data_IF_073062894045
#
_entry.id   IF_073062894045
#
_cell.length_a   1.000
_cell.length_b   1.000
_cell.length_c   1.000
_cell.angle_alpha   90.00
_cell.angle_beta   90.00
_cell.angle_gamma   90.00
#
_symmetry.space_group_name_H-M   'P 1'
#
loop_
_entity.id
_entity.type
_entity.pdbx_description
1 polymer ?
#
# COMPACT_ATOMS: atom_id res chain seq x y z
N UNK A 1 -1.03 -23.12 48.73
CA UNK A 1 -1.66 -23.29 47.32
C UNK A 1 -2.09 -22.18 46.97
N UNK A 2 -1.80 -21.93 45.93
CA UNK A 2 -2.57 -20.25 44.98
C UNK A 2 -3.88 -20.45 44.69
N UNK A 3 -4.84 -19.96 45.21
CA UNK A 3 -6.05 -20.04 44.64
C UNK A 3 -6.35 -19.36 43.55
N UNK A 4 -7.41 -20.16 42.84
CA UNK A 4 -7.76 -20.43 41.95
C UNK A 4 -8.29 -19.03 41.15
N UNK A 5 -8.49 -18.02 42.05
CA UNK A 5 -8.68 -16.70 41.42
C UNK A 5 -7.28 -15.85 40.78
N UNK A 6 -6.43 -16.18 42.48
CA UNK A 6 -4.98 -15.88 42.27
C UNK A 6 -4.04 -16.53 41.15
N UNK A 7 -4.25 -17.53 41.06
CA UNK A 7 -3.60 -18.05 39.70
C UNK A 7 -4.18 -17.55 38.41
N UNK A 8 -5.58 -17.39 38.08
CA UNK A 8 -5.92 -16.66 37.06
C UNK A 8 -5.77 -15.46 36.76
N UNK A 9 -5.16 -14.71 37.88
CA UNK A 9 -4.97 -13.29 38.05
C UNK A 9 -3.44 -12.85 37.23
N UNK A 10 -2.30 -14.30 38.22
CA UNK A 10 -1.31 -13.98 37.44
C UNK A 10 -1.42 -14.58 35.76
N UNK A 11 -2.14 -15.52 35.13
CA UNK A 11 -1.58 -15.82 33.96
C UNK A 11 -2.17 -14.67 32.87
N UNK A 12 -3.40 -13.88 33.63
CA UNK A 12 -4.00 -12.33 32.76
C UNK A 12 -2.91 -11.38 32.85
N UNK A 13 -1.61 -11.19 33.97
CA UNK A 13 -0.59 -10.64 33.65
C UNK A 13 0.28 -10.64 33.06
N UNK A 14 0.61 -11.86 32.78
CA UNK A 14 1.45 -12.78 31.75
C UNK A 14 1.26 -12.55 30.50
N UNK A 15 -0.12 -13.07 30.32
CA UNK A 15 -0.61 -12.48 29.10
C UNK A 15 -0.26 -11.26 28.89
N UNK A 16 -0.91 -9.91 29.29
CA UNK A 16 -0.72 -8.80 29.29
C UNK A 16 0.80 -8.39 29.11
N UNK A 17 1.13 -8.90 29.88
CA UNK A 17 2.85 -8.32 29.45
C UNK A 17 3.75 -9.34 28.00
N UNK A 18 3.42 -10.05 27.87
CA UNK A 18 3.53 -10.87 26.67
C UNK A 18 3.36 -10.42 25.26
N UNK A 19 1.88 -9.56 24.99
CA UNK A 19 1.62 -8.72 24.53
C UNK A 19 2.33 -7.15 24.39
N UNK A 20 2.40 -6.45 25.83
CA UNK A 20 2.63 -5.65 25.91
C UNK A 20 4.39 -5.63 25.25
N UNK A 21 5.41 -6.76 25.39
CA UNK A 21 6.65 -6.91 24.79
C UNK A 21 6.79 -7.31 23.40
N UNK A 22 5.69 -7.25 23.08
CA UNK A 22 5.07 -8.08 21.36
C UNK A 22 5.11 -6.58 20.90
N UNK A 23 4.55 -6.15 21.15
CA UNK A 23 4.08 -4.68 20.97
C UNK A 23 5.18 -3.48 20.70
N UNK A 24 6.37 -3.05 22.00
CA UNK A 24 7.90 -2.98 21.94
C UNK A 24 8.38 -3.09 20.70
N UNK A 25 8.16 -4.84 20.48
CA UNK A 25 9.33 -5.27 19.54
C UNK A 25 8.74 -4.91 18.41
N UNK A 26 7.58 -4.56 17.44
CA UNK A 26 6.57 -4.10 16.86
C UNK A 26 7.31 -4.32 15.14
N UNK A 27 8.64 -3.31 15.33
CA UNK A 27 9.73 -2.95 14.70
C UNK A 27 10.33 -4.07 13.66
N UNK A 28 10.30 -5.00 14.10
CA UNK A 28 11.04 -6.26 14.03
C UNK A 28 10.23 -7.06 12.93
N UNK A 29 9.37 -7.01 13.31
CA UNK A 29 8.24 -8.21 12.21
C UNK A 29 8.61 -7.16 10.54
N UNK A 30 7.88 -5.71 10.51
CA UNK A 30 8.31 -4.94 9.49
C UNK A 30 9.58 -4.63 8.93
N UNK A 31 10.65 -4.66 9.96
CA UNK A 31 11.57 -5.25 9.27
C UNK A 31 12.46 -6.00 8.72
N UNK A 32 12.17 -7.04 9.45
CA UNK A 32 12.72 -8.85 8.52
C UNK A 32 11.43 -9.02 7.79
N UNK A 33 10.35 -8.28 7.10
CA UNK A 33 9.64 -8.83 6.30
C UNK A 33 10.07 -7.92 4.74
N UNK A 34 10.91 -6.53 5.44
CA UNK A 34 11.14 -5.73 4.32
C UNK A 34 12.85 -6.46 3.98
N UNK A 35 12.82 -7.18 5.00
CA UNK A 35 14.46 -7.70 4.45
C UNK A 35 14.37 -9.07 4.05
N UNK A 36 13.34 -9.31 3.74
CA UNK A 36 12.57 -11.15 3.29
C UNK A 36 12.76 -10.76 2.06
N UNK A 37 11.71 -9.45 1.89
CA UNK A 37 11.45 -9.05 0.41
C UNK A 37 12.28 -8.42 -0.68
N UNK A 38 13.80 -7.65 0.00
CA UNK A 38 14.73 -7.48 -0.97
C UNK A 38 15.47 -8.65 -1.09
N UNK A 39 16.04 -9.49 -0.26
CA UNK A 39 16.55 -10.77 -0.50
C UNK A 39 15.72 -11.53 -1.52
N UNK A 40 14.69 -11.19 -2.09
CA UNK A 40 13.66 -12.34 -3.58
C UNK A 40 13.43 -13.19 -2.66
N UNK A 41 13.25 -13.78 -1.53
CA UNK A 41 12.96 -14.97 -1.08
C UNK A 41 11.51 -15.71 -1.82
N UNK A 42 10.53 -14.44 -1.83
CA UNK A 42 9.30 -15.03 -2.02
C UNK A 42 8.88 -14.81 -3.41
N UNK A 43 10.21 -14.79 -4.11
CA UNK A 43 9.97 -14.71 -6.11
C UNK A 43 10.76 -16.05 -5.68
N UNK A 44 11.77 -16.84 -5.08
CA UNK A 44 12.54 -18.16 -5.24
C UNK A 44 11.34 -18.78 -4.95
N UNK A 45 10.85 -18.68 -3.76
CA UNK A 45 9.79 -20.29 -3.62
C UNK A 45 8.69 -20.30 -4.47
N UNK A 46 8.21 -18.24 -5.20
CA UNK A 46 7.17 -18.45 -6.11
C UNK A 46 7.78 -19.17 -7.55
N UNK A 47 9.15 -19.02 -7.64
CA UNK A 47 9.42 -20.01 -9.01
C UNK A 47 9.59 -21.48 -9.13
N UNK A 48 9.98 -21.65 -7.70
CA UNK A 48 10.01 -23.47 -7.13
C UNK A 48 8.39 -24.31 -7.84
N UNK A 49 7.46 -23.08 -7.37
CA UNK A 49 6.34 -23.75 -7.47
C UNK A 49 5.02 -23.62 -6.79
N UNK A 50 3.70 -23.89 -7.15
CA UNK A 50 2.80 -23.73 -6.20
C UNK A 50 3.17 -24.60 -4.55
N UNK A 51 3.15 -26.12 -5.15
CA UNK A 51 3.75 -26.88 -3.76
C UNK A 51 4.73 -27.01 -3.24
N UNK A 52 5.78 -25.85 -3.36
CA UNK A 52 7.15 -25.45 -3.06
C UNK A 52 7.38 -25.59 -1.46
N UNK A 53 8.07 -26.96 -0.94
CA UNK A 53 8.29 -26.88 0.52
C UNK A 53 9.91 -26.73 0.57
N UNK A 54 10.51 -25.63 0.65
CA UNK A 54 11.85 -25.17 0.38
C UNK A 54 12.23 -25.05 1.93
N UNK A 55 13.45 -25.34 2.32
CA UNK A 55 14.38 -25.24 3.61
C UNK A 55 15.22 -23.93 3.17
N UNK A 56 15.60 -23.20 3.92
CA UNK A 56 16.26 -22.00 4.42
C UNK A 56 17.52 -22.17 3.26
N UNK A 57 18.17 -23.21 3.84
CA UNK A 57 19.25 -23.78 2.71
C UNK A 57 19.15 -23.85 1.34
N UNK A 58 18.13 -24.34 0.54
CA UNK A 58 17.71 -24.30 -0.74
C UNK A 58 16.99 -22.70 -1.02
N UNK A 59 16.56 -22.06 -0.11
CA UNK A 59 16.41 -20.66 -0.79
C UNK A 59 18.12 -20.04 -0.91
N UNK A 60 18.44 -19.99 -0.03
CA UNK A 60 19.73 -19.51 0.16
C UNK A 60 20.78 -19.49 -0.83
N UNK A 61 20.58 -21.07 -1.70
CA UNK A 61 21.59 -21.27 -2.49
C UNK A 61 21.33 -20.68 -4.05
N UNK A 62 19.81 -19.70 -3.51
CA UNK A 62 19.19 -19.28 -4.97
C UNK A 62 19.59 -18.03 -5.19
N UNK A 63 20.39 -17.37 -3.87
CA UNK A 63 20.68 -15.84 -3.72
C UNK A 63 22.31 -15.40 -4.53
N UNK A 64 22.26 -14.40 -4.81
CA UNK A 64 23.26 -14.10 -4.88
C UNK A 64 24.50 -14.03 -3.48
N UNK A 65 24.64 -14.85 -2.41
CA UNK A 65 25.37 -14.81 -1.46
C UNK A 65 26.45 -15.62 -1.30
N UNK A 66 27.86 -14.81 -0.64
CA UNK A 66 28.77 -15.96 -0.18
C UNK A 66 28.60 -15.55 1.59
N UNK A 67 27.74 -15.60 2.11
CA UNK A 67 27.67 -15.75 3.55
C UNK A 67 27.53 -17.11 3.51
N UNK A 68 28.29 -17.87 4.27
CA UNK A 68 28.17 -19.50 4.79
C UNK A 68 27.00 -19.25 6.05
N UNK A 69 26.23 -18.06 7.17
CA UNK A 69 25.89 -18.23 7.41
C UNK A 69 24.14 -17.83 6.96
N UNK A 70 23.94 -17.03 6.35
CA UNK A 70 23.29 -16.74 5.34
C UNK A 70 21.91 -17.89 5.73
N UNK A 71 21.99 -19.58 5.95
CA UNK A 71 20.95 -20.11 5.61
C UNK A 71 20.32 -20.21 7.13
N UNK A 72 21.35 -20.02 8.03
CA UNK A 72 20.72 -20.23 9.69
C UNK A 72 20.20 -18.88 9.54
N UNK A 73 20.44 -17.80 9.56
CA UNK A 73 19.89 -15.90 9.08
C UNK A 73 18.30 -16.07 8.59
N UNK A 74 18.64 -16.92 7.78
CA UNK A 74 17.20 -16.80 6.42
C UNK A 74 16.13 -17.70 7.62
N UNK A 75 16.72 -18.81 7.85
CA UNK A 75 15.64 -19.95 8.90
C UNK A 75 15.22 -18.94 10.01
N UNK A 76 15.64 -18.12 10.53
CA UNK A 76 15.14 -17.35 11.78
C UNK A 76 14.79 -16.51 11.37
N UNK A 77 14.34 -15.68 9.83
CA UNK A 77 14.12 -14.57 9.71
C UNK A 77 12.79 -15.11 9.11
N UNK A 78 12.49 -16.57 8.86
CA UNK A 78 11.11 -17.47 8.39
C UNK A 78 10.66 -17.96 8.84
N UNK A 79 11.16 -18.59 10.20
CA UNK A 79 10.74 -18.75 11.43
C UNK A 79 9.69 -17.55 12.16
N UNK A 80 10.65 -16.20 12.20
CA UNK A 80 9.24 -15.52 12.81
C UNK A 80 8.76 -14.97 11.60
N UNK A 81 8.24 -14.60 10.60
CA UNK A 81 7.17 -14.97 9.62
C UNK A 81 6.00 -15.80 9.57
N UNK A 82 6.84 -16.81 9.78
CA UNK A 82 5.82 -18.02 10.12
C UNK A 82 5.00 -17.46 11.21
N UNK A 83 5.42 -17.50 12.48
CA UNK A 83 5.12 -17.29 13.65
C UNK A 83 3.82 -16.42 13.27
N UNK A 84 4.14 -14.92 12.12
CA UNK A 84 3.03 -14.36 12.14
C UNK A 84 2.33 -14.65 10.63
N UNK A 85 2.19 -16.19 10.84
CA UNK A 85 1.45 -16.30 9.33
C UNK A 85 1.45 -15.70 8.22
N UNK A 86 2.67 -15.52 7.98
CA UNK A 86 3.69 -14.77 7.09
C UNK A 86 3.27 -15.81 5.75
N UNK A 87 4.18 -16.99 6.17
CA UNK A 87 4.78 -18.05 5.26
C UNK A 87 4.12 -19.16 6.13
N UNK A 88 3.84 -20.24 5.20
CA UNK A 88 3.62 -21.63 6.14
C UNK A 88 4.77 -22.18 6.19
N UNK A 89 5.27 -23.04 7.41
CA UNK A 89 6.13 -23.98 7.62
C UNK A 89 6.01 -25.32 8.47
N UNK A 90 6.29 -26.20 7.45
CA UNK A 90 6.39 -27.46 8.05
C UNK A 90 8.08 -28.09 8.02
N UNK A 91 7.35 -28.69 9.36
CA UNK A 91 9.37 -29.64 9.76
C UNK A 91 9.09 -31.31 9.34
N UNK A 92 10.24 -31.48 8.35
CA UNK A 92 10.52 -32.37 8.12
C UNK A 92 11.78 -33.41 8.17
N UNK A 93 11.73 -34.56 9.33
CA UNK A 93 13.48 -34.74 9.65
C UNK A 93 13.85 -33.78 10.66
N UNK A 94 13.21 -33.00 11.28
CA UNK A 94 14.10 -31.90 11.67
C UNK A 94 13.96 -30.62 11.39
N UNK A 95 14.20 -30.56 10.21
CA UNK A 95 14.71 -29.52 9.01
C UNK A 95 13.46 -29.09 9.23
N UNK A 96 13.19 -27.22 9.20
CA UNK A 96 12.27 -26.85 8.87
C UNK A 96 12.04 -26.11 6.99
N UNK A 97 10.70 -26.47 6.32
CA UNK A 97 10.63 -26.03 5.05
C UNK A 97 9.43 -25.33 5.25
N UNK A 98 9.53 -24.12 4.23
CA UNK A 98 9.14 -22.76 4.03
C UNK A 98 7.95 -22.93 2.56
N UNK A 99 6.90 -22.67 2.60
CA UNK A 99 5.71 -22.30 1.89
C UNK A 99 5.42 -20.87 1.59
N UNK A 100 4.90 -20.26 0.13
CA UNK A 100 4.04 -19.08 0.35
C UNK A 100 2.23 -19.66 0.61
N UNK A 101 1.71 -18.83 1.10
CA UNK A 101 0.49 -18.84 1.48
C UNK A 101 -0.39 -17.93 0.89
N UNK A 102 -1.66 -17.74 1.02
CA UNK A 102 -2.41 -16.49 0.30
C UNK A 102 -1.97 -15.00 0.67
N UNK A 103 -1.32 -14.99 1.83
CA UNK A 103 -0.28 -13.74 2.74
C UNK A 103 0.85 -13.08 1.70
N UNK A 104 1.73 -14.17 1.44
CA UNK A 104 3.15 -14.31 1.26
C UNK A 104 2.83 -13.89 -0.31
N UNK A 105 1.70 -14.49 -1.26
CA UNK A 105 1.73 -14.28 -2.46
C UNK A 105 1.23 -12.90 -3.08
N UNK A 106 1.34 -12.37 -2.30
CA UNK A 106 1.15 -10.46 -2.48
C UNK A 106 2.71 -9.93 -2.59
N UNK A 107 3.54 -10.54 -1.97
CA UNK A 107 5.11 -10.36 -1.80
C UNK A 107 5.71 -10.66 -2.84
N UNK A 108 5.35 -11.56 -3.58
CA UNK A 108 6.09 -12.39 -4.67
C UNK A 108 5.26 -11.58 -5.84
N UNK A 109 6.29 -11.14 -6.96
CA UNK A 109 5.96 -10.78 -8.19
C UNK A 109 5.36 -11.74 -8.93
N UNK A 110 3.86 -11.04 -9.42
CA UNK A 110 2.84 -11.68 -10.45
C UNK A 110 3.91 -11.40 -11.29
N UNK A 111 2.63 -12.00 -12.87
CA UNK A 111 3.40 -12.31 -14.06
C UNK A 111 2.82 -10.50 -14.85
N UNK A 112 2.82 -10.46 -14.50
CA UNK A 112 2.38 -8.41 -14.42
C UNK A 112 3.73 -7.82 -14.46
N UNK A 113 4.73 -8.12 -13.04
CA UNK A 113 5.83 -7.85 -12.49
C UNK A 113 5.16 -6.80 -11.28
N UNK A 114 4.12 -7.29 -10.91
CA UNK A 114 3.57 -6.62 -9.33
C UNK A 114 3.35 -6.88 -8.19
N UNK A 115 4.30 -6.37 -7.14
CA UNK A 115 3.80 -7.61 -5.60
C UNK A 115 3.74 -5.95 -4.67
N UNK A 116 2.96 -6.12 -3.47
CA UNK A 116 3.90 -5.28 -2.33
C UNK A 116 4.48 -4.74 -1.78
N UNK A 117 6.10 -5.31 -2.40
CA UNK A 117 7.45 -4.97 -2.07
C UNK A 117 7.88 -3.42 -2.39
N UNK A 118 7.18 -3.26 -3.09
CA UNK A 118 7.46 -1.49 -3.41
C UNK A 118 6.44 -0.54 -2.48
N UNK A 119 5.84 -1.41 -2.21
CA UNK A 119 4.36 -0.98 -1.18
C UNK A 119 5.27 -0.44 0.33
N UNK A 120 6.12 -1.70 0.75
CA UNK A 120 6.70 -1.53 2.24
C UNK A 120 8.05 -0.70 1.77
N UNK A 121 8.47 -0.95 0.82
CA UNK A 121 10.03 0.04 0.59
C UNK A 121 9.75 1.22 0.56
N UNK A 122 8.51 1.83 0.41
CA UNK A 122 7.99 3.09 0.66
C UNK A 122 7.53 3.31 2.03
N UNK A 123 7.24 2.53 3.08
CA UNK A 123 6.92 3.01 4.09
C UNK A 123 8.42 2.59 4.91
N UNK A 124 9.19 1.63 4.66
CA UNK A 124 10.47 1.84 5.28
C UNK A 124 11.81 2.69 4.86
N UNK A 125 11.34 3.20 3.82
CA UNK A 125 12.23 4.52 3.10
C UNK A 125 12.65 5.33 4.10
N UNK A 126 13.98 5.85 4.19
CA UNK A 126 14.26 6.32 5.04
C UNK A 126 13.31 7.77 5.40
N UNK A 127 12.99 8.37 4.10
CA UNK A 127 12.90 9.43 3.83
C UNK A 127 10.93 9.74 4.92
N UNK A 128 10.57 8.35 4.53
CA UNK A 128 9.26 8.20 5.25
C UNK A 128 9.54 8.33 6.83
N UNK A 129 10.43 7.15 6.97
CA UNK A 129 10.53 7.02 8.33
C UNK A 129 10.64 7.75 9.37
N UNK A 130 11.77 9.03 8.79
CA UNK A 130 12.70 9.95 9.49
C UNK A 130 11.03 10.59 10.30
N UNK A 131 10.00 10.62 9.13
CA UNK A 131 8.91 11.39 9.85
C UNK A 131 8.33 11.11 10.87
N UNK A 132 8.61 9.68 11.62
CA UNK A 132 7.50 8.89 13.10
C UNK A 132 8.50 9.73 13.87
N UNK A 133 9.88 10.16 13.96
CA UNK A 133 10.35 11.03 15.21
C UNK A 133 10.03 12.11 15.41
N UNK A 134 9.30 13.17 14.38
CA UNK A 134 8.49 14.32 14.68
C UNK A 134 6.95 13.98 15.48
N UNK A 135 5.99 12.89 15.12
CA UNK A 135 4.69 12.43 15.92
C UNK A 135 4.65 12.94 17.05
N UNK A 136 5.81 13.24 17.80
CA UNK A 136 5.52 13.18 19.37
C UNK A 136 5.58 14.79 19.20
N UNK A 137 6.53 15.60 18.45
CA UNK A 137 6.55 17.24 18.72
C UNK A 137 5.32 17.94 18.27
N UNK A 138 4.60 17.16 16.76
CA UNK A 138 3.79 17.91 15.83
C UNK A 138 2.14 17.39 17.39
N UNK A 139 2.21 17.05 17.70
CA UNK A 139 1.18 16.63 18.82
C UNK A 139 1.07 17.80 19.97
N UNK A 140 1.95 18.29 20.04
CA UNK A 140 2.60 19.04 21.47
C UNK A 140 2.58 20.37 20.85
N UNK A 141 2.75 20.79 19.52
CA UNK A 141 3.18 21.93 18.25
C UNK A 141 2.77 22.47 17.55
N UNK A 142 2.06 21.22 17.01
CA UNK A 142 1.07 21.30 16.08
C UNK A 142 2.14 21.13 14.53
N UNK A 143 1.28 20.71 13.46
CA UNK A 143 2.09 20.72 11.88
C UNK A 143 2.05 19.14 11.75
N UNK A 144 2.38 18.77 10.50
CA UNK A 144 2.24 17.89 10.00
C UNK A 144 4.27 16.94 10.44
N UNK A 145 3.87 15.68 11.05
CA UNK A 145 5.95 15.14 10.74
C UNK A 145 6.37 14.88 9.94
N UNK A 146 5.91 14.86 9.02
CA UNK A 146 7.09 15.02 7.61
C UNK A 146 7.02 16.06 7.12
N UNK A 147 6.25 17.47 7.14
CA UNK A 147 6.73 18.71 6.69
C UNK A 147 7.92 19.68 8.05
N UNK A 148 7.72 18.55 9.57
CA UNK A 148 8.57 19.01 10.02
C UNK A 148 9.86 18.36 10.15
N UNK A 149 10.23 17.32 9.36
CA UNK A 149 11.13 16.53 9.07
C UNK A 149 11.96 17.30 7.80
N UNK A 150 11.04 17.52 6.81
CA UNK A 150 11.65 17.50 5.44
C UNK A 150 11.33 19.68 4.99
N UNK A 151 10.40 20.11 5.88
CA UNK A 151 10.65 21.76 5.18
C UNK A 151 9.65 21.72 4.16
N UNK A 152 8.80 20.87 3.58
CA UNK A 152 8.17 20.50 2.34
C UNK A 152 7.03 19.35 2.91
N UNK A 153 5.59 19.54 2.02
CA UNK A 153 4.72 18.56 1.71
C UNK A 153 5.69 17.27 1.41
N UNK A 154 4.51 16.33 1.98
CA UNK A 154 4.42 14.86 1.11
C UNK A 154 4.47 14.53 -0.08
N UNK A 155 3.80 15.37 -0.87
CA UNK A 155 3.74 15.97 -2.40
C UNK A 155 4.90 16.64 -3.02
N UNK A 156 5.54 17.62 -2.56
CA UNK A 156 6.30 18.41 -2.71
C UNK A 156 7.30 17.95 -2.95
N UNK A 157 8.08 16.75 -1.92
CA UNK A 157 9.01 16.27 -1.64
C UNK A 157 9.26 15.61 -2.86
N UNK A 158 8.67 14.62 -3.57
CA UNK A 158 9.30 13.64 -4.46
C UNK A 158 9.92 14.35 -5.89
N UNK A 159 9.15 15.77 -5.86
CA UNK A 159 9.83 17.11 -7.00
C UNK A 159 11.52 17.40 -6.24
N UNK A 160 11.74 17.18 -5.14
CA UNK A 160 13.11 17.58 -4.75
C UNK A 160 13.89 16.25 -4.38
N UNK A 161 13.22 15.37 -4.28
CA UNK A 161 14.57 14.46 -4.28
C UNK A 161 13.68 12.79 -5.47
N UNK A 162 14.69 13.03 -6.57
CA UNK A 162 14.56 12.08 -7.95
C UNK A 162 14.54 10.66 -7.39
N UNK A 163 15.29 10.11 -6.23
CA UNK A 163 14.81 8.50 -6.04
C UNK A 163 13.81 8.30 -4.83
N UNK A 164 13.51 9.01 -4.67
CA UNK A 164 12.18 8.87 -3.26
C UNK A 164 11.09 8.96 -4.53
N UNK A 165 11.23 10.28 -5.47
CA UNK A 165 9.84 10.31 -6.49
C UNK A 165 9.84 8.49 -6.85
N UNK A 166 11.00 7.95 -7.46
CA UNK A 166 10.94 6.71 -8.03
C UNK A 166 10.10 5.60 -7.18
N UNK A 167 10.50 5.76 -5.83
CA UNK A 167 10.59 4.72 -5.18
C UNK A 167 8.75 5.03 -4.10
N UNK A 168 8.22 6.18 -4.43
CA UNK A 168 6.43 6.58 -4.11
C UNK A 168 5.62 6.24 -5.58
N UNK A 169 6.56 6.88 -6.59
CA UNK A 169 6.05 6.06 -7.47
C UNK A 169 5.42 4.48 -7.86
N UNK A 170 6.79 3.60 -7.56
CA UNK A 170 6.86 2.46 -7.89
C UNK A 170 5.96 1.59 -6.73
N UNK A 171 5.79 1.99 -5.65
CA UNK A 171 4.48 1.84 -4.26
C UNK A 171 2.89 2.13 -4.88
N UNK A 172 3.20 3.17 -5.34
CA UNK A 172 1.80 3.73 -5.70
C UNK A 172 0.78 2.97 -7.20
N UNK A 173 2.22 2.83 -8.37
CA UNK A 173 1.90 1.61 -9.55
C UNK A 173 1.58 0.45 -8.90
N UNK A 174 2.17 -0.01 -8.00
CA UNK A 174 2.19 -1.34 -8.01
C UNK A 174 0.74 -2.10 -7.04
N UNK A 175 0.64 -1.19 -6.20
CA UNK A 175 -0.66 -1.37 -5.24
C UNK A 175 -1.87 -0.96 -6.02
N UNK A 176 -1.71 0.02 -6.83
CA UNK A 176 -3.28 0.31 -7.48
C UNK A 176 -3.11 -0.67 -8.34
N UNK A 177 -2.12 -1.44 -9.17
CA UNK A 177 -2.53 -2.49 -10.11
C UNK A 177 -3.39 -3.55 -9.59
N UNK A 178 -2.80 -4.07 -8.31
CA UNK A 178 -3.07 -4.89 -7.54
C UNK A 178 -4.58 -4.70 -7.56
N UNK A 179 -5.08 -3.87 -6.99
CA UNK A 179 -6.22 -2.97 -6.48
C UNK A 179 -7.17 -2.76 -7.89
N UNK A 180 -7.38 -2.19 -8.29
CA UNK A 180 -7.85 -2.13 -9.39
C UNK A 180 -8.06 -3.32 -10.73
N UNK A 181 -7.18 -4.08 -10.94
CA UNK A 181 -7.40 -5.41 -11.27
C UNK A 181 -8.59 -5.95 -10.86
N UNK A 182 -8.75 -6.08 -9.55
CA UNK A 182 -10.25 -6.52 -8.75
C UNK A 182 -11.38 -5.77 -9.45
N UNK A 183 -11.21 -4.62 -8.95
CA UNK A 183 -12.42 -3.47 -9.19
C UNK A 183 -13.12 -3.29 -10.55
N UNK A 184 -11.85 -3.54 -11.46
CA UNK A 184 -12.97 -3.56 -12.59
C UNK A 184 -13.58 -4.60 -13.16
N UNK A 185 -13.27 -5.98 -12.71
CA UNK A 185 -14.18 -7.15 -13.07
C UNK A 185 -15.62 -6.97 -12.20
N UNK A 186 -15.48 -6.65 -11.26
CA UNK A 186 -16.52 -6.60 -10.02
C UNK A 186 -17.47 -5.62 -10.20
N UNK A 187 -17.03 -4.17 -10.52
CA UNK A 187 -17.72 -2.82 -10.48
C UNK A 187 -18.62 -2.65 -12.11
N UNK A 188 -19.47 -2.30 -11.89
CA UNK A 188 -19.74 -2.00 -13.29
C UNK A 188 -20.44 -0.11 -13.54
N UNK A 189 -20.53 0.64 -12.83
CA UNK A 189 -20.34 1.97 -12.50
C UNK A 189 -19.92 2.47 -13.90
N UNK A 190 -18.95 2.04 -13.86
CA UNK A 190 -18.00 2.42 -15.72
C UNK A 190 -18.89 2.46 -16.96
N UNK A 191 -20.05 1.53 -16.75
CA UNK A 191 -20.38 1.01 -17.85
C UNK A 191 -20.99 2.31 -18.86
N UNK A 192 -21.54 3.06 -18.48
CA UNK A 192 -21.92 4.15 -18.83
C UNK A 192 -21.73 5.56 -18.86
N UNK A 193 -20.09 5.49 -18.51
CA UNK A 193 -19.24 6.81 -18.50
C UNK A 193 -18.78 6.95 -19.84
N UNK A 194 -18.60 8.08 -20.41
CA UNK A 194 -17.71 8.03 -21.82
C UNK A 194 -16.44 8.99 -21.77
N UNK A 195 -16.56 9.84 -20.76
CA UNK A 195 -15.21 10.18 -20.56
C UNK A 195 -15.36 10.43 -18.77
N UNK A 196 -14.33 9.55 -17.93
CA UNK A 196 -13.51 9.38 -16.80
C UNK A 196 -12.30 10.30 -16.79
N UNK A 197 -12.55 11.03 -15.00
CA UNK A 197 -11.13 12.00 -15.14
C UNK A 197 -10.98 11.22 -13.64
N UNK A 198 -8.90 10.85 -13.90
CA UNK A 198 -8.54 10.12 -12.25
C UNK A 198 -7.72 11.38 -12.20
N UNK A 199 -8.44 12.01 -11.17
CA UNK A 199 -7.68 12.81 -10.24
C UNK A 199 -7.00 12.69 -9.40
N UNK A 200 -5.57 13.05 -8.96
CA UNK A 200 -4.36 12.08 -8.36
C UNK A 200 -3.84 11.30 -9.11
N UNK A 201 -4.38 10.76 -10.49
CA UNK A 201 -4.39 9.35 -11.07
C UNK A 201 -3.05 8.99 -11.09
N UNK A 202 -1.97 9.36 -10.63
CA UNK A 202 -0.05 9.12 -11.30
C UNK A 202 -0.06 8.90 -12.05
N UNK A 203 0.79 7.57 -12.22
CA UNK A 203 1.20 7.31 -13.29
C UNK A 203 0.17 6.49 -14.42
N UNK A 204 -1.19 6.47 -14.07
CA UNK A 204 -2.58 6.48 -14.81
C UNK A 204 -2.56 4.73 -15.00
N UNK A 205 -2.54 4.44 -14.05
CA UNK A 205 -2.49 2.62 -13.95
C UNK A 205 -4.25 2.49 -14.36
N UNK A 206 -4.31 3.39 -13.20
CA UNK A 206 -6.04 3.13 -13.32
C UNK A 206 -6.65 3.28 -14.41
N UNK A 207 -6.56 4.25 -15.36
CA UNK A 207 -7.44 4.40 -16.14
C UNK A 207 -6.94 3.29 -17.20
N UNK A 208 -5.59 3.35 -17.27
CA UNK A 208 -4.77 1.75 -18.12
C UNK A 208 -5.66 0.92 -17.79
N UNK A 209 -5.98 0.11 -16.75
CA UNK A 209 -7.10 -1.05 -16.79
C UNK A 209 -8.44 -0.98 -16.85
N UNK A 210 -8.94 0.37 -16.51
CA UNK A 210 -10.35 0.67 -16.77
C UNK A 210 -10.54 1.23 -18.42
N UNK A 211 -9.61 1.70 -18.89
CA UNK A 211 -9.80 2.05 -20.59
C UNK A 211 -9.40 0.32 -21.34
N UNK A 212 -8.88 0.25 -20.97
CA UNK A 212 -8.25 -1.70 -21.17
C UNK A 212 -10.15 -2.45 -21.61
N UNK A 213 -10.27 -2.51 -19.92
CA UNK A 213 -11.61 -3.30 -20.27
C UNK A 213 -13.13 -2.64 -20.66
N UNK A 214 -12.90 -1.23 -20.41
CA UNK A 214 -13.94 -0.58 -21.30
C UNK A 214 -13.26 0.40 -22.42
N UNK A 215 -13.36 0.20 -23.55
CA UNK A 215 -12.53 0.48 -24.48
C UNK A 215 -13.76 2.33 -25.43
N UNK A 216 -14.73 1.99 -24.67
CA UNK A 216 -15.39 3.35 -25.08
C UNK A 216 -15.45 4.55 -24.07
N UNK A 217 -14.46 4.49 -23.17
CA UNK A 217 -14.26 5.63 -22.17
C UNK A 217 -12.71 5.77 -22.59
N UNK A 218 -13.15 7.47 -22.79
CA UNK A 218 -12.27 8.18 -22.78
C UNK A 218 -11.63 8.92 -21.71
N UNK A 219 -10.57 8.20 -21.21
CA UNK A 219 -9.85 8.41 -19.80
C UNK A 219 -9.22 10.08 -20.02
N UNK A 220 -8.99 11.03 -18.55
CA UNK A 220 -8.25 12.03 -18.33
C UNK A 220 -7.44 11.54 -16.89
N UNK A 221 -6.54 11.58 -16.90
CA UNK A 221 -5.65 11.05 -16.21
C UNK A 221 -4.69 12.42 -15.87
N UNK A 222 -5.28 12.98 -14.70
CA UNK A 222 -4.78 14.02 -13.57
C UNK A 222 -4.08 14.17 -12.66
N UNK A 223 -2.96 14.79 -12.56
CA UNK A 223 -1.63 15.30 -11.34
C UNK A 223 -0.85 15.83 -11.56
N UNK A 224 0.07 16.59 -10.62
CA UNK A 224 0.71 17.63 -10.59
C UNK A 224 1.44 17.53 -11.49
N UNK A 225 2.19 18.44 -12.24
CA UNK A 225 2.78 18.40 -13.66
C UNK A 225 4.53 17.30 -13.85
N UNK A 226 4.98 17.50 -12.21
CA UNK A 226 6.39 17.10 -12.28
C UNK A 226 6.05 15.07 -12.27
N UNK A 227 4.82 14.83 -11.96
CA UNK A 227 4.13 13.27 -12.15
C UNK A 227 3.98 12.85 -13.10
N UNK A 228 2.94 13.85 -13.99
CA UNK A 228 2.58 13.17 -15.58
C UNK A 228 3.59 13.43 -16.75
N UNK A 229 4.70 14.38 -16.06
CA UNK A 229 5.84 13.97 -16.99
C UNK A 229 6.37 12.20 -17.48
N UNK A 230 6.49 11.78 -16.49
CA UNK A 230 7.07 10.49 -16.37
C UNK A 230 6.23 9.62 -16.79
N UNK A 231 4.28 9.61 -16.73
CA UNK A 231 3.27 8.77 -17.36
C UNK A 231 3.56 8.43 -18.42
N UNK A 232 3.68 6.86 -18.82
CA UNK A 232 3.73 6.03 -19.84
C UNK A 232 2.50 6.53 -20.48
N UNK A 233 2.52 6.41 -21.69
CA UNK A 233 1.14 6.93 -22.75
C UNK A 233 0.47 5.39 -22.67
N UNK A 234 -1.07 5.58 -22.51
CA UNK A 234 -1.79 4.48 -22.78
C UNK A 234 -3.02 4.79 -23.59
N UNK A 235 -3.43 3.99 -24.39
CA UNK A 235 -4.61 4.01 -25.43
C UNK A 235 -6.00 4.14 -25.06
N UNK A 236 -6.17 5.46 -24.99
CA UNK A 236 -7.90 5.85 -24.64
C UNK A 236 -7.51 7.04 -23.38
N UNK A 237 -5.79 7.20 -23.27
CA UNK A 237 -6.16 7.75 -22.02
C UNK A 237 -4.78 9.15 -21.93
N UNK A 238 -5.54 10.48 -21.94
CA UNK A 238 -4.87 11.82 -22.03
C UNK A 238 -4.48 12.50 -20.53
N UNK A 239 -3.35 12.47 -20.75
CA UNK A 239 -2.39 13.02 -19.28
C UNK A 239 -2.67 14.75 -19.28
N UNK A 240 -2.89 15.01 -18.13
CA UNK A 240 -3.04 16.42 -18.07
C UNK A 240 -2.46 16.75 -16.26
N UNK A 241 -1.26 17.69 -16.33
CA UNK A 241 -0.46 18.18 -15.72
C UNK A 241 -1.73 19.31 -14.90
N UNK A 242 -1.88 19.87 -13.64
CA UNK A 242 -2.25 20.37 -12.67
C UNK A 242 -2.39 20.58 -11.44
N UNK A 243 -3.30 21.28 -10.40
CA UNK A 243 -3.37 21.16 -9.12
C UNK A 243 -4.87 21.07 -8.81
N UNK A 244 -5.26 20.17 -8.42
CA UNK A 244 -7.24 19.76 -8.21
C UNK A 244 -7.42 21.12 -7.36
N UNK A 245 -6.36 21.41 -6.26
CA UNK A 245 -7.06 22.89 -5.94
C UNK A 245 -7.38 23.94 -6.48
N UNK A 246 -6.67 23.92 -7.42
CA UNK A 246 -7.20 25.09 -8.50
C UNK A 246 -7.91 24.90 -9.85
N UNK A 247 -8.11 23.97 -10.26
CA UNK A 247 -8.98 23.14 -11.42
C UNK A 247 -8.86 21.87 -11.67
N UNK A 248 -9.94 21.30 -11.80
CA UNK A 248 -10.21 19.68 -12.13
C UNK A 248 -10.77 19.61 -13.51
N UNK A 249 -9.90 18.90 -14.33
CA UNK A 249 -10.52 18.41 -15.60
C UNK A 249 -11.79 18.15 -15.30
N UNK A 250 -12.86 18.48 -16.79
CA UNK A 250 -14.55 17.96 -17.05
C UNK A 250 -14.71 16.64 -17.77
N UNK A 251 -15.43 16.06 -17.35
CA UNK A 251 -15.69 14.70 -17.59
C UNK A 251 -17.15 14.34 -16.98
N UNK A 252 -17.64 12.79 -17.31
CA UNK A 252 -18.66 12.47 -17.13
C UNK A 252 -18.75 11.77 -15.26
N UNK A 253 -17.70 11.41 -14.98
CA UNK A 253 -17.63 11.27 -13.98
C UNK A 253 -15.55 11.29 -13.31
N UNK A 254 -15.97 11.50 -11.87
CA UNK A 254 -14.72 11.45 -11.48
C UNK A 254 -14.22 10.27 -10.19
N UNK A 255 -13.03 9.51 -10.92
CA UNK A 255 -11.98 8.43 -9.97
C UNK A 255 -11.21 9.36 -9.16
N UNK A 256 -11.57 8.92 -7.99
CA UNK A 256 -10.47 9.13 -6.96
C UNK A 256 -9.83 8.34 -5.55
N UNK A 257 -8.98 7.42 -6.31
CA UNK A 257 -8.37 6.68 -5.49
C UNK A 257 -7.00 6.80 -4.42
N UNK A 258 -7.22 7.03 -3.44
CA UNK A 258 -5.79 7.33 -2.02
C UNK A 258 -5.74 8.75 -2.35
N UNK A 259 -6.72 9.67 -2.23
CA UNK A 259 -6.87 10.96 -2.08
C UNK A 259 -6.90 11.69 -1.32
N UNK A 260 -8.30 11.63 -1.05
CA UNK A 260 -9.22 11.86 0.33
C UNK A 260 -8.76 12.03 1.28
N UNK A 261 -7.73 10.89 1.44
CA UNK A 261 -7.02 10.49 3.23
C UNK A 261 -6.26 11.39 3.29
N UNK A 262 -4.99 11.67 2.35
CA UNK A 262 -4.17 12.43 2.61
C UNK A 262 -4.45 14.48 2.99
N UNK A 263 -5.87 14.63 2.91
CA UNK A 263 -6.17 16.10 3.18
C UNK A 263 -7.60 16.01 4.37
N UNK A 264 -7.32 17.16 5.19
CA UNK A 264 -8.21 17.58 5.92
C UNK A 264 -9.57 17.66 5.54
N UNK A 265 -10.36 17.60 6.19
CA UNK A 265 -12.15 17.84 5.86
C UNK A 265 -12.39 19.06 5.30
N UNK A 266 -11.96 19.91 5.72
CA UNK A 266 -11.58 21.48 5.17
C UNK A 266 -11.29 21.63 3.70
N UNK A 267 -10.32 21.16 3.41
CA UNK A 267 -9.41 20.62 2.26
C UNK A 267 -10.33 20.06 1.03
N UNK A 268 -10.77 18.94 1.73
CA UNK A 268 -11.83 18.13 1.31
C UNK A 268 -12.97 18.34 0.98
N UNK A 269 -13.94 19.61 1.58
CA UNK A 269 -15.12 19.97 1.65
C UNK A 269 -14.77 21.50 0.77
N UNK A 270 -14.01 22.21 0.91
CA UNK A 270 -14.06 23.43 0.50
C UNK A 270 -13.58 23.35 -0.80
N UNK A 271 -11.92 22.80 -1.44
CA UNK A 271 -11.23 23.06 -2.20
C UNK A 271 -11.54 21.54 -3.28
N UNK A 272 -11.99 20.17 -2.79
CA UNK A 272 -11.90 19.60 -3.83
C UNK A 272 -13.71 19.23 -4.14
N UNK A 273 -14.25 19.18 -3.02
CA UNK A 273 -15.81 18.84 -3.58
C UNK A 273 -16.56 19.59 -3.86
N UNK A 274 -16.36 21.12 -3.68
CA UNK A 274 -16.69 22.39 -4.29
C UNK A 274 -16.66 22.45 -6.02
N UNK A 275 -15.58 21.60 -6.06
CA UNK A 275 -15.49 21.71 -7.70
C UNK A 275 -15.83 20.81 -8.48
N UNK A 276 -16.12 19.65 -7.84
CA UNK A 276 -17.05 18.20 -8.38
C UNK A 276 -18.51 18.30 -7.80
N UNK A 277 -18.99 19.26 -7.33
CA UNK A 277 -20.19 19.18 -7.11
C UNK A 277 -21.59 18.18 -7.58
N UNK A 278 -21.46 18.27 -8.62
CA UNK A 278 -22.50 17.77 -10.09
C UNK A 278 -21.73 16.61 -10.82
N UNK A 279 -20.92 15.53 -10.09
CA UNK A 279 -20.47 14.65 -10.68
C UNK A 279 -20.51 13.08 -10.04
N UNK A 280 -20.90 12.15 -11.00
CA UNK A 280 -20.50 10.85 -10.53
C UNK A 280 -18.99 10.77 -9.85
N UNK A 281 -19.04 10.51 -8.24
CA UNK A 281 -18.10 10.22 -7.74
C UNK A 281 -17.54 8.61 -7.18
N UNK A 282 -16.52 8.20 -7.69
CA UNK A 282 -16.03 6.69 -7.15
C UNK A 282 -14.86 7.05 -6.35
N UNK A 283 -14.65 7.05 -5.01
CA UNK A 283 -13.43 6.96 -4.32
C UNK A 283 -13.54 5.14 -4.47
N UNK A 284 -11.99 4.65 -4.39
CA UNK A 284 -11.39 3.48 -3.66
C UNK A 284 -10.68 3.49 -2.71
N UNK A 285 -11.03 3.30 -1.22
CA UNK A 285 -10.22 3.03 -0.17
C UNK A 285 -9.78 2.28 0.73
N UNK A 286 -8.94 1.73 0.82
CA UNK A 286 -8.74 -0.25 1.19
C UNK A 286 -8.12 0.03 2.49
N UNK A 287 -8.11 1.30 3.10
CA UNK A 287 -7.55 0.93 4.58
C UNK A 287 -9.34 0.72 5.51
N UNK A 288 -8.55 -0.19 6.30
CA UNK A 288 -9.81 -0.27 7.36
C UNK A 288 -10.57 0.86 7.98
N UNK A 289 -9.87 1.71 8.37
CA UNK A 289 -10.36 2.84 9.59
C UNK A 289 -10.86 3.82 8.63
N UNK A 290 -10.45 4.24 7.38
CA UNK A 290 -11.59 4.60 6.81
C UNK A 290 -12.57 4.80 5.67
N UNK A 291 -13.06 3.54 5.30
CA UNK A 291 -14.31 2.83 5.02
C UNK A 291 -15.35 3.32 5.84
N UNK A 292 -15.34 3.35 7.08
CA UNK A 292 -15.96 3.93 8.04
C UNK A 292 -16.30 5.83 7.81
N UNK A 293 -15.53 6.27 7.72
CA UNK A 293 -15.39 7.90 7.94
C UNK A 293 -15.53 8.63 6.55
N UNK A 294 -15.04 7.58 5.47
CA UNK A 294 -16.01 8.09 3.75
C UNK A 294 -17.47 7.86 3.92
N UNK A 295 -17.74 6.62 4.15
CA UNK A 295 -19.32 6.19 4.15
C UNK A 295 -20.39 7.01 4.54
N UNK A 296 -19.69 7.67 6.35
CA UNK A 296 -20.50 8.51 7.13
C UNK A 296 -20.76 9.91 6.04
N UNK A 297 -19.42 10.70 5.59
CA UNK A 297 -19.06 11.91 4.80
C UNK A 297 -20.04 11.88 3.79
N UNK A 298 -20.07 10.72 2.90
CA UNK A 298 -20.77 10.67 1.57
C UNK A 298 -22.15 10.12 1.96
N UNK A 299 -22.41 10.05 3.12
CA UNK A 299 -24.26 9.57 3.11
C UNK A 299 -24.96 11.07 3.19
N UNK A 300 -24.33 12.18 3.59
CA UNK A 300 -24.46 13.80 3.33
C UNK A 300 -24.93 14.41 2.42
N UNK A 301 -24.44 13.96 1.35
CA UNK A 301 -24.18 14.10 -0.38
C UNK A 301 -25.75 14.50 -1.02
N UNK A 302 -25.87 15.03 -1.71
CA UNK A 302 -27.67 14.51 -2.09
C UNK A 302 -27.37 14.19 -3.49
N UNK A 303 -27.54 12.68 -3.64
CA UNK A 303 -27.48 12.10 -5.04
C UNK A 303 -26.07 10.94 -5.57
N UNK A 304 -26.42 10.12 -5.68
CA UNK A 304 -25.58 8.87 -6.38
C UNK A 304 -24.01 8.69 -6.77
N UNK A 305 -23.40 8.84 -5.43
CA UNK A 305 -21.86 8.28 -4.41
C UNK A 305 -21.82 7.37 -4.26
N UNK A 306 -21.42 5.85 -4.55
CA UNK A 306 -20.87 4.61 -4.65
C UNK A 306 -19.77 4.89 -3.99
N UNK A 307 -19.63 4.16 -2.86
CA UNK A 307 -17.76 3.74 -2.20
C UNK A 307 -18.08 2.46 -2.37
N UNK A 308 -16.51 1.81 -2.70
CA UNK A 308 -16.13 0.60 -2.58
C UNK A 308 -14.38 0.98 -2.27
#
# INVERSE_FOLDING_TARGET
MVSSAEARSIQEKEESFAYAIQLVNGSVLSMTLQATIELGVFDIISKAGPDAKLSASEIAAQMPTQNKDAPQMLDRMLWLLATHSVVDCSVVDLDRLYSLNSVSGFFATDQDGVSLGPLMALFQDKVFLDSWSQLKDAVLEGGIPFDRVHGTHAFEYPGLDSRFNQVFNKAMYNHTAIVIKNIVQVYRGFENVKQLVDVGGGLGVTLKAVTAKFPHIKGINFDLPHVIQHAPHYPGVEHVGGDMFESVPKGDAIFMKWILHDWSDEHCLRYLMSQLWNKLFVSADLSLPMQASCRNFLAETPKKTKLF
#
